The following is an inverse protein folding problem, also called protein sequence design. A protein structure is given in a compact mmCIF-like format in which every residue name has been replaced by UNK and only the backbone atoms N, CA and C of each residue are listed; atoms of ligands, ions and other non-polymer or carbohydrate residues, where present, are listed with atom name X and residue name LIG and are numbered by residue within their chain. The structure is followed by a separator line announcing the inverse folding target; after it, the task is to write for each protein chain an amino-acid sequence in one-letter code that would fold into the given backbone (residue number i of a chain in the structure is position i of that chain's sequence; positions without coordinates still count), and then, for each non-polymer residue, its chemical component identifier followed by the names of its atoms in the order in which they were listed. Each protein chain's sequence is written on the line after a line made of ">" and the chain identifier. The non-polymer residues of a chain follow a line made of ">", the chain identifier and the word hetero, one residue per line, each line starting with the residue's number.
data_IF_139840021401
#
_entry.id   IF_139840021401
#
_cell.length_a   1.000
_cell.length_b   1.000
_cell.length_c   1.000
_cell.angle_alpha   90.00
_cell.angle_beta   90.00
_cell.angle_gamma   90.00
#
_symmetry.space_group_name_H-M   'P 1'
#
loop_
_entity.id
_entity.type
_entity.pdbx_description
1 polymer ?
#
# COMPACT_ATOMS: atom_id res chain seq x y z
N UNK A 1 10.57 5.96 -9.67
CA UNK A 1 10.05 7.52 -10.52
C UNK A 1 8.73 6.92 -10.54
N UNK A 2 7.87 5.25 -11.18
CA UNK A 2 6.83 5.05 -11.71
C UNK A 2 6.01 4.66 -10.81
N UNK A 3 6.21 4.74 -9.49
CA UNK A 3 5.82 4.19 -8.07
C UNK A 3 5.42 2.43 -8.18
N UNK A 4 4.42 1.85 -7.52
CA UNK A 4 3.77 0.47 -7.41
C UNK A 4 3.24 0.17 -8.33
N UNK A 5 1.69 0.78 -7.90
CA UNK A 5 1.18 0.74 -8.64
C UNK A 5 0.43 -0.87 -8.58
N UNK A 6 -0.57 -0.88 -9.18
CA UNK A 6 -1.50 -2.80 -9.31
C UNK A 6 -0.24 -3.80 -9.90
N UNK A 7 0.76 -3.19 -10.44
CA UNK A 7 1.68 -4.24 -11.62
C UNK A 7 2.53 -4.71 -10.64
N UNK A 8 2.91 -3.59 -10.10
CA UNK A 8 4.03 -4.30 -8.99
C UNK A 8 4.20 -4.42 -8.10
N UNK A 9 2.69 -4.41 -7.48
CA UNK A 9 2.32 -4.49 -5.79
C UNK A 9 2.32 -5.93 -5.25
N UNK A 10 3.08 -6.92 -6.09
CA UNK A 10 3.11 -8.45 -5.38
C UNK A 10 4.54 -8.72 -5.34
N UNK A 11 5.40 -7.33 -5.70
CA UNK A 11 6.96 -7.00 -4.77
C UNK A 11 6.96 -6.10 -3.45
N UNK A 12 5.79 -5.57 -3.02
CA UNK A 12 5.92 -4.49 -2.27
C UNK A 12 6.28 -4.95 -1.09
N UNK A 13 6.31 -6.36 -0.76
CA UNK A 13 6.35 -6.85 0.10
C UNK A 13 8.17 -7.16 0.33
N UNK A 14 8.49 -7.28 -0.62
CA UNK A 14 10.06 -7.59 -1.11
C UNK A 14 10.87 -5.96 -0.66
N UNK A 15 10.27 -4.85 -1.13
CA UNK A 15 10.90 -3.59 -1.21
C UNK A 15 11.22 -3.08 -0.08
N UNK A 16 9.88 -3.32 1.20
CA UNK A 16 9.73 -2.33 2.19
C UNK A 16 9.51 -3.40 3.56
N UNK A 17 9.48 -4.72 3.62
CA UNK A 17 9.34 -5.97 4.10
C UNK A 17 7.93 -5.86 5.11
N UNK A 18 7.77 -6.84 5.47
CA UNK A 18 6.19 -7.15 6.45
C UNK A 18 5.96 -5.56 7.15
N UNK A 19 7.17 -5.69 7.93
CA UNK A 19 6.58 -4.76 8.75
C UNK A 19 6.30 -3.17 8.13
N UNK A 20 6.97 -2.74 6.99
CA UNK A 20 7.13 -1.85 6.18
C UNK A 20 5.60 -1.67 5.74
N UNK A 21 4.77 -2.95 4.65
CA UNK A 21 3.81 -2.89 4.47
C UNK A 21 2.34 -2.65 5.50
N UNK A 22 2.89 -3.31 6.76
CA UNK A 22 1.99 -3.17 7.99
C UNK A 22 1.74 -1.58 8.19
N UNK A 23 2.72 -0.79 8.40
CA UNK A 23 3.42 0.52 8.47
C UNK A 23 2.25 1.49 7.81
N UNK A 24 2.11 0.92 6.22
CA UNK A 24 1.19 1.75 5.29
C UNK A 24 0.23 1.53 5.04
N UNK A 25 -0.38 0.79 5.41
CA UNK A 25 -1.64 0.21 5.48
C UNK A 25 -2.29 0.81 7.05
N UNK A 26 -1.50 0.46 7.61
CA UNK A 26 -2.52 1.50 9.28
C UNK A 26 -2.57 2.95 9.09
N UNK A 27 -1.53 3.16 8.42
CA UNK A 27 -1.33 4.73 7.56
C UNK A 27 -2.58 4.96 6.97
N UNK A 28 -2.96 4.64 5.77
CA UNK A 28 -4.15 4.56 4.99
C UNK A 28 -5.77 4.39 5.86
N UNK A 29 -5.46 3.43 7.01
CA UNK A 29 -6.68 3.21 7.62
C UNK A 29 -6.75 4.25 8.75
N UNK A 30 -5.63 5.23 9.00
CA UNK A 30 -6.18 6.48 9.56
C UNK A 30 -6.60 7.42 8.93
N UNK A 31 -5.70 7.77 7.91
CA UNK A 31 -6.44 9.09 7.06
C UNK A 31 -7.04 8.81 6.26
N UNK A 32 -7.99 7.77 5.51
CA UNK A 32 -8.51 7.55 4.30
C UNK A 32 -9.36 6.37 4.88
N UNK A 33 -10.10 5.86 6.33
CA UNK A 33 -11.30 5.49 6.57
C UNK A 33 -12.50 4.93 5.30
N UNK A 34 -12.54 6.00 4.72
CA UNK A 34 -13.48 5.88 3.63
C UNK A 34 -13.01 5.20 2.32
N UNK A 35 -11.70 5.36 2.11
CA UNK A 35 -11.02 4.68 1.04
C UNK A 35 -11.46 5.21 -0.11
N UNK A 36 -11.20 6.45 -0.53
CA UNK A 36 -11.29 7.24 -0.99
C UNK A 36 -10.05 7.75 -2.22
N UNK A 37 -8.84 7.28 -1.22
CA UNK A 37 -7.82 7.47 -2.47
C UNK A 37 -7.30 6.18 -2.77
N UNK A 38 -7.88 5.46 -4.29
CA UNK A 38 -7.83 4.86 -5.12
C UNK A 38 -7.21 3.43 -4.16
N UNK A 39 -8.33 2.86 -3.86
CA UNK A 39 -7.71 1.27 -2.69
C UNK A 39 -7.09 0.57 -3.69
N UNK A 40 -5.87 -0.88 -3.13
CA UNK A 40 -5.72 -1.52 -3.60
C UNK A 40 -4.53 -0.88 -4.46
N UNK A 41 -4.22 0.01 -4.64
CA UNK A 41 -2.83 0.32 -5.81
C UNK A 41 -1.63 0.83 -5.08
N UNK A 42 -1.52 0.24 -4.07
CA UNK A 42 -0.57 0.49 -3.19
C UNK A 42 -0.27 -0.67 -2.20
N UNK A 43 -1.00 -1.13 -1.01
CA UNK A 43 -1.43 -2.04 -0.83
C UNK A 43 -2.50 -2.68 -1.18
N UNK A 44 -2.07 -4.08 -1.10
CA UNK A 44 -3.11 -4.84 -1.77
C UNK A 44 -4.17 -5.34 -0.54
N UNK A 45 -5.49 -4.90 -0.66
CA UNK A 45 -6.64 -5.40 -0.18
C UNK A 45 -7.43 -6.85 -0.25
#
# INVERSE_FOLDING_TARGET
>A
HHAVGTEHAQWLEQDISAPGVHMIDGLFSAIDPGKNFNPGKIVAK
#
